data_IF_830321981285
#
_entry.id   IF_830321981285
#
_cell.length_a   1.000
_cell.length_b   1.000
_cell.length_c   1.000
_cell.angle_alpha   90.00
_cell.angle_beta   90.00
_cell.angle_gamma   90.00
#
_symmetry.space_group_name_H-M   'P 1'
#
loop_
_entity.id
_entity.type
_entity.pdbx_description
1 polymer ?
#
# COMPACT_ATOMS: atom_id res chain seq x y z
N UNK A 1 13.08 27.48 52.41
CA UNK A 1 12.38 26.98 51.52
C UNK A 1 11.31 27.83 51.47
N UNK A 2 10.68 28.11 51.16
CA UNK A 2 9.91 29.02 50.86
C UNK A 2 7.91 28.30 51.58
N UNK A 3 7.35 28.85 52.77
CA UNK A 3 5.90 27.94 53.08
C UNK A 3 5.18 27.74 52.22
N UNK A 4 5.01 29.14 51.07
CA UNK A 4 3.81 29.31 50.76
C UNK A 4 3.74 28.16 49.62
N UNK A 5 4.34 26.92 49.03
CA UNK A 5 4.00 25.56 48.14
C UNK A 5 2.99 25.02 48.61
N UNK A 6 2.68 25.11 50.35
CA UNK A 6 2.34 23.69 50.41
C UNK A 6 0.77 23.53 51.69
N UNK A 7 0.30 24.89 50.60
CA UNK A 7 -1.48 25.37 50.81
C UNK A 7 -2.32 25.35 49.53
N UNK A 8 -1.79 24.89 48.74
CA UNK A 8 -2.93 24.91 47.48
C UNK A 8 -3.83 24.03 47.30
N UNK A 9 -4.71 24.05 48.49
CA UNK A 9 -5.91 23.29 47.96
C UNK A 9 -6.58 24.00 46.40
N UNK A 10 -7.02 22.47 46.02
CA UNK A 10 -7.42 22.68 44.45
C UNK A 10 -9.26 23.16 44.57
N UNK A 11 -9.40 24.49 44.83
CA UNK A 11 -11.02 24.45 44.43
C UNK A 11 -10.94 23.87 42.98
N UNK A 12 -11.95 23.29 43.45
CA UNK A 12 -12.88 22.44 42.06
C UNK A 12 -13.55 23.37 41.72
N UNK A 13 -13.01 23.83 40.50
CA UNK A 13 -12.98 25.36 39.83
C UNK A 13 -14.85 24.53 39.35
N UNK A 14 -16.05 25.25 39.28
CA UNK A 14 -17.21 24.77 38.79
C UNK A 14 -17.38 24.92 37.18
N UNK A 15 -15.62 25.82 36.56
CA UNK A 15 -15.72 25.21 35.41
C UNK A 15 -15.07 23.82 34.83
N UNK A 16 -14.12 23.41 35.67
CA UNK A 16 -13.70 21.94 35.70
C UNK A 16 -14.74 21.31 35.41
N UNK A 17 -15.64 21.59 36.47
CA UNK A 17 -17.20 20.06 36.30
C UNK A 17 -17.69 20.59 34.93
N UNK A 18 -18.05 21.61 34.81
CA UNK A 18 -18.67 22.58 33.61
C UNK A 18 -17.94 21.62 32.05
N UNK A 19 -16.47 21.77 32.13
CA UNK A 19 -15.83 21.04 30.92
C UNK A 19 -16.07 19.50 30.93
N UNK A 20 -15.74 19.16 32.46
CA UNK A 20 -16.04 17.75 32.02
C UNK A 20 -17.17 17.13 31.37
N UNK A 21 -18.15 17.49 32.17
CA UNK A 21 -19.80 17.35 31.66
C UNK A 21 -20.16 17.47 29.88
N UNK A 22 -19.51 18.76 29.23
CA UNK A 22 -19.41 18.79 28.08
C UNK A 22 -18.77 17.93 27.14
N UNK A 23 -17.21 17.41 27.90
CA UNK A 23 -16.60 16.25 27.02
C UNK A 23 -17.32 15.32 27.28
N UNK A 24 -17.67 14.79 28.28
CA UNK A 24 -18.65 13.37 28.16
C UNK A 24 -20.17 13.79 27.08
N UNK A 25 -20.56 14.65 27.72
CA UNK A 25 -21.78 14.93 26.47
C UNK A 25 -21.43 14.67 25.30
N UNK A 26 -20.64 15.60 24.84
CA UNK A 26 -19.62 15.32 23.39
C UNK A 26 -19.13 14.00 22.61
N UNK A 27 -18.06 13.36 23.74
CA UNK A 27 -17.92 11.63 23.60
C UNK A 27 -18.72 10.65 23.44
N UNK A 28 -19.98 10.83 23.95
CA UNK A 28 -21.22 10.14 24.18
C UNK A 28 -21.72 10.01 22.96
N UNK A 29 -22.14 10.95 22.20
CA UNK A 29 -22.96 11.58 21.54
C UNK A 29 -22.38 11.20 19.97
N UNK A 30 -21.00 11.74 20.07
CA UNK A 30 -20.36 11.84 19.01
C UNK A 30 -18.77 10.56 18.94
N UNK A 31 -19.15 9.23 18.61
CA UNK A 31 -17.95 8.43 19.52
C UNK A 31 -16.89 8.18 18.62
N UNK A 32 -16.62 8.76 17.74
CA UNK A 32 -15.77 9.12 16.59
C UNK A 32 -15.03 10.16 16.86
N UNK A 33 -15.06 11.26 17.96
CA UNK A 33 -14.60 12.63 17.69
C UNK A 33 -13.56 12.80 18.88
N UNK A 34 -12.38 12.73 18.55
CA UNK A 34 -11.54 12.87 19.64
C UNK A 34 -11.25 14.22 19.95
N UNK A 35 -10.22 14.64 20.76
CA UNK A 35 -10.06 16.23 21.53
C UNK A 35 -10.53 17.10 20.68
N UNK A 36 -9.57 16.96 19.55
CA UNK A 36 -9.29 18.55 18.61
C UNK A 36 -10.48 19.10 17.81
N UNK A 37 -11.51 17.70 17.80
CA UNK A 37 -13.09 18.12 17.31
C UNK A 37 -13.96 18.42 18.56
N UNK A 38 -14.06 17.92 19.53
CA UNK A 38 -14.52 18.57 20.91
C UNK A 38 -14.13 19.91 21.30
N UNK A 39 -12.71 20.36 21.33
CA UNK A 39 -12.22 21.72 21.44
C UNK A 39 -12.76 22.50 20.71
N UNK A 40 -13.00 22.31 18.72
CA UNK A 40 -12.64 23.35 18.13
C UNK A 40 -14.33 23.61 18.14
N UNK A 41 -15.39 22.23 18.40
CA UNK A 41 -16.70 22.88 18.55
C UNK A 41 -17.46 23.52 20.22
N UNK A 42 -16.68 23.48 21.14
CA UNK A 42 -16.94 23.89 22.14
C UNK A 42 -16.22 25.62 22.34
N UNK A 43 -14.60 25.72 21.51
CA UNK A 43 -14.40 26.85 21.26
C UNK A 43 -15.23 27.84 19.90
N UNK A 44 -15.89 27.23 18.89
CA UNK A 44 -16.07 27.93 17.84
C UNK A 44 -17.85 27.64 17.43
N UNK A 45 -18.24 26.72 18.10
CA UNK A 45 -20.05 26.48 18.25
C UNK A 45 -20.78 27.19 19.98
N UNK A 46 -19.93 26.75 20.42
CA UNK A 46 -20.66 27.02 22.02
C UNK A 46 -20.19 28.42 22.19
N UNK A 47 -18.57 28.90 21.23
CA UNK A 47 -17.97 30.04 22.16
C UNK A 47 -17.46 30.58 23.33
N UNK A 48 -16.98 29.11 23.85
CA UNK A 48 -16.46 29.25 24.99
C UNK A 48 -14.77 29.74 24.95
N UNK A 49 -14.46 30.74 25.83
CA UNK A 49 -13.27 31.15 26.55
C UNK A 49 -12.13 30.23 26.51
N UNK A 50 -12.52 29.26 26.78
CA UNK A 50 -11.83 28.05 27.70
C UNK A 50 -10.26 27.95 27.19
N UNK A 51 -9.47 27.84 27.88
CA UNK A 51 -7.66 27.65 27.64
C UNK A 51 -7.85 26.24 27.13
N UNK A 52 -7.10 25.84 26.27
CA UNK A 52 -6.90 24.57 25.40
C UNK A 52 -6.39 23.60 26.34
N UNK A 53 -4.88 24.58 26.90
CA UNK A 53 -4.41 23.18 28.10
C UNK A 53 -5.08 22.60 28.92
N UNK A 54 -6.14 23.95 29.48
CA UNK A 54 -6.99 23.05 30.64
C UNK A 54 -8.43 21.95 30.10
N UNK A 55 -9.07 22.28 29.15
CA UNK A 55 -9.65 21.32 28.46
C UNK A 55 -8.81 20.10 28.24
N UNK A 56 -7.99 19.97 27.67
CA UNK A 56 -6.81 18.84 27.24
C UNK A 56 -6.46 18.29 28.33
N UNK A 57 -6.12 19.23 29.80
CA UNK A 57 -5.80 18.44 30.96
C UNK A 57 -7.43 17.25 31.19
N UNK A 58 -8.02 17.88 31.88
CA UNK A 58 -9.72 17.17 31.68
C UNK A 58 -9.84 16.02 30.66
N UNK A 59 -9.90 16.34 29.14
CA UNK A 59 -9.71 15.36 28.96
C UNK A 59 -9.22 14.29 28.69
N UNK A 60 -7.97 14.31 29.28
CA UNK A 60 -6.94 12.97 29.52
C UNK A 60 -7.50 12.78 30.94
N UNK A 61 -7.82 13.59 32.13
CA UNK A 61 -8.17 12.99 33.47
C UNK A 61 -9.01 12.17 33.27
N UNK A 62 -10.36 12.25 32.62
CA UNK A 62 -11.75 11.40 32.01
C UNK A 62 -11.22 10.62 30.81
N UNK A 63 -9.83 10.41 31.13
CA UNK A 63 -9.35 9.27 29.97
C UNK A 63 -10.37 9.20 28.72
N UNK A 64 -10.99 10.11 27.72
CA UNK A 64 -11.80 9.62 26.94
C UNK A 64 -11.10 10.05 25.75
N UNK A 65 -9.91 9.28 25.78
CA UNK A 65 -8.98 9.14 24.24
C UNK A 65 -9.12 8.08 23.71
N UNK A 66 -9.93 8.17 22.48
CA UNK A 66 -10.25 7.02 21.41
C UNK A 66 -8.82 5.97 21.14
N UNK A 67 -9.08 5.15 21.87
CA UNK A 67 -8.65 3.37 21.53
C UNK A 67 -7.61 3.11 20.68
N UNK A 68 -6.51 3.88 19.71
CA UNK A 68 -5.91 3.50 18.75
C UNK A 68 -5.58 1.91 18.55
N UNK A 69 -6.15 0.73 17.69
CA UNK A 69 -6.11 -0.37 17.61
C UNK A 69 -4.60 0.01 17.11
N UNK A 70 -3.38 -0.55 17.90
CA UNK A 70 -2.20 -0.97 16.84
C UNK A 70 -2.40 -1.65 15.56
N UNK A 71 -1.89 -1.30 14.68
CA UNK A 71 -2.17 -1.69 13.10
C UNK A 71 -1.21 -3.04 13.49
N UNK A 72 -1.39 -4.64 13.38
CA UNK A 72 -0.66 -5.53 13.39
C UNK A 72 0.43 -5.84 12.34
N UNK A 73 1.61 -5.21 13.01
CA UNK A 73 2.52 -5.71 12.57
C UNK A 73 2.72 -7.38 11.88
N UNK A 74 3.02 -7.45 10.52
CA UNK A 74 3.12 -8.54 10.03
C UNK A 74 4.38 -8.66 10.51
N UNK A 75 4.47 -10.20 10.81
CA UNK A 75 5.54 -11.40 10.91
C UNK A 75 5.81 -11.61 9.88
N UNK A 76 7.06 -10.75 9.06
CA UNK A 76 7.62 -11.26 7.74
C UNK A 76 8.22 -12.60 7.81
N UNK A 77 8.50 -13.80 7.79
CA UNK A 77 9.00 -14.86 7.55
C UNK A 77 10.06 -14.40 6.76
N UNK A 78 11.35 -14.98 6.62
CA UNK A 78 12.61 -14.74 5.92
C UNK A 78 12.02 -15.37 4.01
N UNK A 79 11.58 -14.87 3.39
CA UNK A 79 11.64 -15.41 2.34
C UNK A 79 12.73 -16.23 1.73
N UNK A 80 12.06 -17.52 1.16
CA UNK A 80 12.66 -18.98 0.49
C UNK A 80 13.21 -18.13 -0.53
N UNK A 81 14.63 -18.35 -1.19
CA UNK A 81 14.89 -18.02 -2.45
C UNK A 81 14.49 -19.18 -3.32
N UNK A 82 13.99 -17.95 -3.99
CA UNK A 82 13.32 -18.58 -5.04
C UNK A 82 14.19 -19.41 -6.00
N UNK A 83 13.83 -20.40 -6.44
CA UNK A 83 14.64 -21.58 -7.23
C UNK A 83 15.46 -20.70 -8.88
N UNK A 84 16.57 -20.49 -8.49
CA UNK A 84 16.55 -19.53 -10.16
C UNK A 84 16.90 -20.75 -11.31
N UNK A 85 16.34 -20.58 -12.73
CA UNK A 85 16.31 -21.52 -13.28
C UNK A 85 17.60 -22.14 -13.56
N UNK A 86 18.07 -23.68 -14.57
CA UNK A 86 19.61 -23.88 -14.57
C UNK A 86 19.77 -23.46 -16.48
N UNK A 87 18.94 -22.90 -16.86
CA UNK A 87 19.49 -22.35 -18.26
C UNK A 87 18.54 -21.52 -18.85
N UNK A 88 18.86 -20.25 -19.81
CA UNK A 88 17.71 -19.42 -20.74
C UNK A 88 16.79 -19.72 -20.74
N UNK A 89 16.12 -19.12 -21.47
CA UNK A 89 14.29 -19.60 -21.19
C UNK A 89 13.67 -20.50 -21.06
N UNK A 90 14.49 -21.13 -19.64
CA UNK A 90 13.23 -22.03 -19.17
C UNK A 90 12.20 -21.01 -18.74
N UNK A 91 12.11 -20.48 -17.61
CA UNK A 91 11.35 -19.60 -17.02
C UNK A 91 11.50 -17.96 -17.35
N UNK A 92 10.73 -17.40 -17.79
CA UNK A 92 10.49 -15.93 -17.88
C UNK A 92 9.52 -15.35 -16.87
N UNK A 93 9.52 -14.18 -16.14
CA UNK A 93 8.61 -13.65 -15.31
C UNK A 93 8.04 -12.23 -16.03
N UNK A 94 7.37 -12.29 -16.15
CA UNK A 94 6.27 -10.88 -16.49
C UNK A 94 5.57 -10.24 -15.27
N UNK A 95 5.53 -8.71 -15.53
CA UNK A 95 4.74 -8.07 -14.84
C UNK A 95 4.03 -6.91 -15.92
N UNK A 96 3.44 -6.21 -15.14
CA UNK A 96 2.87 -4.50 -15.22
C UNK A 96 2.81 -3.78 -14.55
N UNK A 97 3.45 -2.66 -14.79
CA UNK A 97 3.69 -1.31 -14.23
C UNK A 97 2.15 -0.24 -14.06
N UNK A 98 2.10 -0.09 -13.20
CA UNK A 98 1.09 1.60 -13.72
C UNK A 98 2.28 2.75 -13.35
N UNK A 99 1.66 3.99 -13.96
CA UNK A 99 2.43 5.26 -13.53
C UNK A 99 1.22 6.46 -14.19
N UNK A 100 1.86 7.54 -13.93
CA UNK A 100 0.95 8.52 -14.25
C UNK A 100 1.56 9.44 -14.83
N UNK A 101 1.53 10.11 -16.15
CA UNK A 101 2.01 11.52 -16.89
C UNK A 101 1.75 12.72 -15.80
N UNK A 102 2.74 13.54 -16.30
CA UNK A 102 2.22 15.49 -15.76
C UNK A 102 0.84 15.63 -15.51
N UNK A 103 0.01 15.51 -16.95
CA UNK A 103 -1.01 15.30 -17.32
C UNK A 103 -2.19 14.63 -16.99
N UNK A 104 -1.70 13.76 -15.78
CA UNK A 104 -3.00 13.02 -15.03
C UNK A 104 -3.26 11.83 -15.97
N UNK A 105 -2.84 11.49 -17.06
CA UNK A 105 -3.22 10.09 -17.80
C UNK A 105 -2.29 9.10 -17.14
N UNK A 106 -3.03 8.17 -16.98
CA UNK A 106 -2.41 7.10 -16.15
C UNK A 106 -1.65 6.35 -17.82
N UNK A 107 -0.70 5.75 -17.73
CA UNK A 107 0.09 4.82 -18.79
C UNK A 107 0.79 3.22 -18.02
N UNK A 108 0.60 2.51 -18.82
CA UNK A 108 1.45 1.37 -18.21
C UNK A 108 2.44 0.35 -19.18
N UNK A 109 3.20 -0.09 -18.24
CA UNK A 109 4.53 -0.63 -19.05
C UNK A 109 4.26 -2.26 -19.01
N UNK A 110 4.47 -3.14 -19.66
CA UNK A 110 4.82 -4.49 -19.69
C UNK A 110 6.11 -4.96 -19.98
N UNK A 111 6.60 -5.43 -18.64
CA UNK A 111 8.37 -5.62 -18.55
C UNK A 111 8.38 -7.38 -18.60
N UNK A 112 9.30 -8.14 -19.35
CA UNK A 112 9.05 -9.25 -19.15
C UNK A 112 10.58 -9.66 -19.14
N UNK A 113 10.94 -10.64 -18.24
CA UNK A 113 12.34 -10.65 -17.61
C UNK A 113 12.95 -12.00 -17.85
N UNK A 114 13.97 -12.92 -18.41
CA UNK A 114 14.69 -14.03 -17.98
C UNK A 114 14.90 -14.22 -17.03
N UNK A 115 14.60 -15.49 -15.65
CA UNK A 115 14.91 -15.84 -14.46
C UNK A 115 16.17 -16.49 -14.26
N UNK A 116 16.88 -16.32 -15.28
CA UNK A 116 18.20 -17.15 -15.61
C UNK A 116 19.30 -16.11 -15.32
N UNK A 117 19.50 -15.47 -16.49
CA UNK A 117 20.38 -14.43 -16.46
C UNK A 117 20.30 -13.33 -15.85
N UNK A 118 18.37 -13.01 -15.49
CA UNK A 118 18.27 -11.87 -15.31
C UNK A 118 18.37 -10.38 -16.43
N UNK A 119 18.01 -11.06 -17.86
CA UNK A 119 17.79 -10.04 -18.87
C UNK A 119 16.49 -9.48 -19.32
N UNK A 120 16.42 -8.26 -19.18
CA UNK A 120 15.31 -7.69 -19.56
C UNK A 120 15.11 -7.75 -21.45
N UNK A 121 13.92 -8.54 -21.17
CA UNK A 121 13.66 -8.97 -22.66
C UNK A 121 12.74 -8.26 -23.19
N UNK A 122 11.91 -7.49 -22.78
CA UNK A 122 10.80 -6.38 -23.39
C UNK A 122 10.79 -5.81 -22.37
N UNK A 123 10.46 -4.32 -22.56
CA UNK A 123 9.47 -3.54 -22.01
C UNK A 123 8.37 -2.70 -23.25
N UNK A 124 6.84 -2.97 -23.09
CA UNK A 124 5.81 -2.52 -23.86
C UNK A 124 5.01 -1.26 -23.43
N UNK A 125 5.54 -0.01 -23.40
CA UNK A 125 4.90 1.09 -22.93
C UNK A 125 4.32 1.45 -23.80
N UNK A 126 2.20 1.80 -23.20
CA UNK A 126 1.28 2.35 -23.91
C UNK A 126 0.00 2.58 -22.52
N UNK A 127 -0.65 3.40 -23.10
CA UNK A 127 -1.81 3.96 -22.30
C UNK A 127 -3.14 2.93 -21.96
N UNK A 128 -2.95 1.72 -22.67
CA UNK A 128 -3.56 0.58 -22.53
C UNK A 128 -2.84 -0.74 -23.24
N UNK A 129 -3.02 -1.45 -23.03
CA UNK A 129 -1.91 -2.92 -22.88
C UNK A 129 -3.29 -4.11 -22.95
N UNK A 130 -3.86 -4.18 -24.02
CA UNK A 130 -4.96 -5.42 -24.37
C UNK A 130 -3.98 -6.67 -24.47
N UNK A 131 -4.63 -7.42 -24.03
CA UNK A 131 -3.98 -8.78 -24.41
C UNK A 131 -3.13 -9.24 -25.21
N UNK A 132 -4.09 -8.79 -27.21
CA UNK A 132 -3.67 -9.37 -28.22
C UNK A 132 -2.18 -8.11 -28.45
N UNK A 133 -1.98 -7.64 -27.66
CA UNK A 133 -0.73 -6.56 -27.47
C UNK A 133 0.33 -7.01 -27.16
N UNK A 134 -0.05 -7.67 -25.28
CA UNK A 134 1.08 -8.44 -24.66
C UNK A 134 1.55 -9.53 -25.42
N UNK A 135 0.16 -10.45 -25.83
CA UNK A 135 0.75 -11.61 -27.09
C UNK A 135 1.61 -11.12 -28.04
N UNK A 136 1.26 -9.92 -28.84
CA UNK A 136 2.37 -10.00 -29.81
C UNK A 136 4.07 -9.36 -29.28
N UNK A 137 3.95 -8.60 -28.21
CA UNK A 137 5.14 -8.36 -27.63
C UNK A 137 6.09 -9.83 -27.52
N UNK A 138 5.29 -10.80 -27.01
CA UNK A 138 5.54 -11.79 -26.21
C UNK A 138 6.22 -13.03 -27.83
N UNK A 139 5.27 -12.45 -28.73
CA UNK A 139 5.97 -13.08 -29.85
C UNK A 139 6.83 -12.89 -30.55
N UNK A 140 7.03 -11.21 -30.65
CA UNK A 140 8.19 -10.98 -31.35
C UNK A 140 9.55 -11.18 -30.16
N UNK A 141 9.02 -11.44 -28.81
CA UNK A 141 10.91 -12.03 -28.53
C UNK A 141 11.05 -13.61 -28.54
N UNK A 142 9.65 -14.25 -28.92
CA UNK A 142 10.23 -15.51 -28.41
C UNK A 142 10.30 -15.69 -30.26
N UNK A 143 10.54 -14.89 -31.19
CA UNK A 143 10.90 -14.61 -32.32
C UNK A 143 12.64 -15.17 -32.69
N UNK A 144 13.11 -13.62 -31.66
CA UNK A 144 14.65 -13.34 -32.01
C UNK A 144 15.93 -14.40 -31.01
N UNK A 145 14.80 -14.54 -29.76
CA UNK A 145 15.71 -15.13 -28.57
C UNK A 145 14.92 -16.74 -28.52
N UNK A 146 13.52 -17.46 -28.89
CA UNK A 146 12.96 -18.56 -28.79
C UNK A 146 12.50 -18.72 -27.77
N UNK A 147 11.74 -19.32 -27.54
CA UNK A 147 10.31 -19.64 -26.33
C UNK A 147 10.46 -20.10 -25.12
N UNK A 148 10.09 -19.85 -24.47
CA UNK A 148 9.91 -20.17 -23.00
C UNK A 148 9.20 -21.16 -22.85
N UNK A 149 9.86 -22.14 -21.47
CA UNK A 149 9.32 -23.48 -21.06
C UNK A 149 7.79 -22.62 -19.97
N UNK A 150 7.91 -22.00 -19.02
CA UNK A 150 7.20 -21.36 -18.70
C UNK A 150 7.35 -19.82 -18.44
N UNK A 151 6.31 -18.80 -18.48
CA UNK A 151 5.68 -17.90 -17.96
C UNK A 151 5.15 -17.57 -16.79
N UNK A 152 5.84 -17.45 -15.56
CA UNK A 152 5.41 -17.00 -14.65
C UNK A 152 5.01 -15.56 -14.18
N UNK A 153 3.44 -15.28 -13.78
CA UNK A 153 2.77 -13.80 -13.73
C UNK A 153 2.34 -13.57 -12.43
N UNK A 154 1.74 -12.56 -11.91
CA UNK A 154 1.24 -12.36 -11.07
C UNK A 154 -0.59 -12.68 -11.04
N UNK A 155 -1.39 -12.38 -10.24
CA UNK A 155 -2.61 -12.54 -10.09
C UNK A 155 -3.83 -11.23 -10.24
N UNK A 156 -2.88 -10.52 -10.94
CA UNK A 156 -3.61 -8.67 -11.74
C UNK A 156 -4.75 -9.42 -12.00
N UNK A 157 -6.19 -8.60 -11.28
CA UNK A 157 -7.27 -8.91 -12.39
C UNK A 157 -7.26 -8.84 -14.24
N UNK A 158 -5.92 -7.89 -14.45
CA UNK A 158 -5.57 -7.88 -16.05
C UNK A 158 -4.95 -8.88 -16.61
N UNK A 159 -4.25 -10.48 -16.03
CA UNK A 159 -3.21 -10.88 -16.43
C UNK A 159 -3.12 -12.10 -17.29
N UNK A 160 -5.27 -12.64 -16.76
CA UNK A 160 -5.43 -13.95 -17.48
C UNK A 160 -6.67 -13.42 -17.95
N UNK A 161 -6.59 -12.39 -19.42
CA UNK A 161 -7.39 -12.92 -20.33
C UNK A 161 -7.35 -14.37 -21.16
N UNK A 162 -8.45 -14.76 -21.07
CA UNK A 162 -8.67 -16.08 -22.08
C UNK A 162 -8.36 -15.99 -22.95
N UNK A 163 -7.73 -15.24 -23.89
CA UNK A 163 -6.78 -15.03 -24.74
C UNK A 163 -5.25 -15.23 -24.56
N UNK A 164 -4.55 -14.93 -23.57
CA UNK A 164 -3.27 -15.34 -22.77
C UNK A 164 -3.28 -16.74 -22.96
N UNK A 165 -4.25 -17.33 -21.80
CA UNK A 165 -3.98 -18.54 -21.36
C UNK A 165 -3.97 -19.28 -22.83
N UNK A 166 -5.33 -18.96 -23.79
CA UNK A 166 -5.06 -19.98 -24.93
C UNK A 166 -4.01 -19.58 -25.90
N UNK A 167 -3.28 -18.53 -26.30
CA UNK A 167 -2.16 -18.25 -26.85
C UNK A 167 -1.12 -19.41 -26.12
N UNK A 168 -0.78 -19.49 -24.76
CA UNK A 168 0.46 -20.10 -24.09
C UNK A 168 0.45 -21.64 -24.29
N UNK A 169 -1.49 -21.96 -24.32
CA UNK A 169 -1.45 -23.36 -24.50
C UNK A 169 -1.15 -24.22 -26.07
N UNK A 170 -1.53 -22.92 -27.04
CA UNK A 170 -1.69 -23.57 -28.16
C UNK A 170 0.47 -23.20 -28.59
N UNK A 171 0.83 -22.64 -27.71
CA UNK A 171 2.16 -22.25 -27.79
C UNK A 171 2.53 -23.55 -26.71
N UNK A 172 2.18 -24.46 -26.33
CA UNK A 172 2.83 -25.43 -24.81
C UNK A 172 3.42 -24.53 -24.10
N UNK A 173 3.58 -23.33 -23.71
CA UNK A 173 4.11 -22.75 -22.52
C UNK A 173 2.93 -22.82 -21.33
N UNK A 174 3.75 -23.37 -20.64
CA UNK A 174 2.92 -23.10 -18.87
C UNK A 174 3.23 -21.77 -18.03
N UNK A 175 1.94 -21.33 -18.02
CA UNK A 175 1.31 -20.26 -17.44
C UNK A 175 1.16 -20.66 -15.92
N UNK A 176 2.66 -19.90 -14.74
CA UNK A 176 2.61 -19.83 -13.39
C UNK A 176 1.59 -18.95 -13.08
N UNK A 177 0.70 -18.87 -12.25
CA UNK A 177 0.37 -17.79 -11.07
C UNK A 177 1.06 -18.23 -9.72
N UNK A 178 1.72 -16.54 -9.48
CA UNK A 178 2.22 -16.66 -7.96
C UNK A 178 1.29 -17.26 -7.26
N UNK A 179 0.95 -17.76 -5.44
CA UNK A 179 0.27 -17.65 -4.87
C UNK A 179 -0.33 -16.41 -3.93
N UNK A 180 -1.94 -15.83 -4.05
CA UNK A 180 -2.10 -14.97 -3.43
C UNK A 180 -1.13 -14.44 -2.12
N UNK A 181 -1.02 -13.69 -1.90
CA UNK A 181 -0.34 -12.85 -0.94
C UNK A 181 0.90 -13.29 -0.66
N UNK A 182 1.82 -13.87 -1.58
CA UNK A 182 3.03 -14.17 -2.16
C UNK A 182 4.00 -13.53 -2.96
N UNK A 183 3.98 -12.31 -2.95
CA UNK A 183 4.79 -11.28 -4.26
C UNK A 183 6.29 -11.63 -4.58
N UNK A 184 6.91 -12.29 -3.16
CA UNK A 184 8.07 -12.22 -3.48
C UNK A 184 8.49 -13.91 -4.31
N UNK A 185 7.42 -14.47 -5.10
CA UNK A 185 7.37 -15.39 -6.41
C UNK A 185 7.73 -14.84 -7.14
N UNK A 186 7.34 -13.78 -7.69
CA UNK A 186 7.65 -12.43 -8.79
C UNK A 186 8.98 -11.73 -8.20
N UNK A 187 9.69 -12.15 -7.37
CA UNK A 187 10.48 -10.92 -6.99
C UNK A 187 11.98 -10.89 -8.27
N UNK A 188 11.78 -11.21 -8.71
CA UNK A 188 13.36 -10.88 -10.37
C UNK A 188 12.41 -9.91 -11.19
N UNK A 189 11.24 -10.12 -11.54
CA UNK A 189 10.77 -9.33 -11.59
C UNK A 189 10.26 -7.97 -11.36
N UNK A 190 9.72 -7.83 -9.96
CA UNK A 190 9.12 -6.98 -9.25
C UNK A 190 10.92 -5.71 -8.97
N UNK A 191 12.04 -6.30 -8.99
CA UNK A 191 13.36 -5.70 -8.68
C UNK A 191 13.64 -5.29 -9.86
N UNK A 192 13.65 -5.69 -10.98
CA UNK A 192 13.72 -4.97 -12.37
C UNK A 192 12.82 -3.95 -12.37
N UNK A 193 11.65 -4.00 -12.02
CA UNK A 193 10.35 -3.23 -12.25
C UNK A 193 10.71 -1.44 -11.44
N UNK A 194 11.26 -2.11 -9.96
CA UNK A 194 12.27 -1.07 -9.85
C UNK A 194 13.01 -0.05 -9.96
N UNK A 195 14.28 -0.78 -10.64
CA UNK A 195 15.19 -0.53 -11.44
C UNK A 195 14.83 0.34 -12.82
N UNK A 196 13.79 -0.34 -13.93
CA UNK A 196 13.09 1.24 -14.21
C UNK A 196 12.59 1.93 -14.11
N UNK A 197 11.68 2.05 -13.22
CA UNK A 197 11.25 3.14 -12.28
C UNK A 197 12.54 4.50 -12.05
N UNK A 198 13.26 3.93 -11.38
CA UNK A 198 14.37 4.97 -10.59
C UNK A 198 15.41 4.79 -11.67
N UNK A 199 15.67 4.30 -12.33
CA UNK A 199 17.34 4.55 -13.15
C UNK A 199 16.77 5.28 -14.89
N UNK A 200 15.88 4.65 -15.16
CA UNK A 200 14.93 5.35 -17.12
C UNK A 200 13.87 5.71 -17.05
N UNK A 201 13.27 6.26 -16.21
CA UNK A 201 12.06 7.67 -15.70
C UNK A 201 12.71 8.58 -15.08
#
# INVERSE_FOLDING_TARGET
MSETCYRYQVKASDENARIADWLVRLTTTYRDWGFGLCFLYLRNVKAFGWNHKRVYRIYRELELNLRIKPKKRLVRQKPEPLAVPESINKVWSMDFMHEQLADGRSFRLFNVLDDFNREGLAIEVDLSLPSARVIRSLEQVIEWRGKPRVIRCDNGPEYISAALLAWAQRNGIRLEHIQPGKPQQNAYVERYNRTVRYAWL
#
